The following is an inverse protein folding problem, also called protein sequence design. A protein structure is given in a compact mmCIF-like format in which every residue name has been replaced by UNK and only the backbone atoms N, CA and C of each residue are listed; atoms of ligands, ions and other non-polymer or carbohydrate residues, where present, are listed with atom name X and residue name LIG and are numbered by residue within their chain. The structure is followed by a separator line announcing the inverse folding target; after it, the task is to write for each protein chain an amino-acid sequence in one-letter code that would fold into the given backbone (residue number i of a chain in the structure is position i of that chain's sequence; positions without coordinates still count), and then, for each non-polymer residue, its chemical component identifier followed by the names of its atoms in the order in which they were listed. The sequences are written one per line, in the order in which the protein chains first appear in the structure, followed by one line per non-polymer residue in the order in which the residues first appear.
data_IF_492007748720
#
_entry.id   IF_492007748720
#
_cell.length_a   1.000
_cell.length_b   1.000
_cell.length_c   1.000
_cell.angle_alpha   90.00
_cell.angle_beta   90.00
_cell.angle_gamma   90.00
#
_symmetry.space_group_name_H-M   'P 1'
#
loop_
_entity.id
_entity.type
_entity.pdbx_description
1 polymer ?
#
# COMPACT_ATOMS: atom_id res chain seq x y z
N UNK A 1 27.83 10.74 12.38
CA UNK A 1 26.75 9.94 12.16
C UNK A 1 25.38 10.31 13.42
N UNK A 2 24.78 11.27 12.84
CA UNK A 2 23.59 11.37 13.72
C UNK A 2 22.48 10.65 14.08
N UNK A 3 22.67 9.70 15.09
CA UNK A 3 21.74 8.74 15.37
C UNK A 3 20.30 9.19 15.40
N UNK A 4 19.39 8.60 14.21
CA UNK A 4 17.29 8.58 14.40
C UNK A 4 17.18 8.47 15.74
N UNK A 5 16.81 9.84 16.35
CA UNK A 5 16.30 9.40 17.36
C UNK A 5 14.97 8.66 17.23
N UNK A 6 15.17 7.61 18.33
CA UNK A 6 13.95 6.28 18.51
C UNK A 6 13.37 6.54 19.81
N UNK A 7 12.11 6.33 19.63
CA UNK A 7 11.15 6.07 20.90
C UNK A 7 11.64 4.90 21.22
N UNK A 8 11.08 4.46 22.62
CA UNK A 8 10.68 3.21 23.20
C UNK A 8 8.83 3.22 23.19
N UNK A 9 8.74 2.11 23.09
CA UNK A 9 7.52 1.52 23.26
C UNK A 9 7.07 0.38 23.99
N UNK A 10 6.51 0.46 25.33
CA UNK A 10 5.96 -1.20 26.02
C UNK A 10 4.86 -1.26 25.86
N UNK A 11 5.08 -2.69 25.58
CA UNK A 11 3.74 -3.35 24.82
C UNK A 11 3.18 -4.55 25.68
N UNK A 12 2.11 -4.86 26.67
CA UNK A 12 1.62 -5.74 27.33
C UNK A 12 0.86 -6.83 25.85
N UNK A 13 1.26 -8.08 25.91
CA UNK A 13 0.97 -8.93 25.16
C UNK A 13 0.01 -10.13 26.34
N UNK A 14 -0.64 -10.95 25.41
CA UNK A 14 -1.31 -12.37 26.56
C UNK A 14 -0.16 -13.35 26.34
N UNK A 15 -0.14 -14.26 27.39
CA UNK A 15 1.17 -15.32 27.93
C UNK A 15 0.86 -15.86 26.69
N UNK A 16 -0.21 -16.46 25.40
CA UNK A 16 -0.04 -17.59 24.63
C UNK A 16 0.58 -16.66 22.72
N UNK A 17 0.96 -15.13 23.13
CA UNK A 17 1.22 -14.70 22.13
C UNK A 17 2.65 -15.09 21.75
N UNK A 18 2.40 -15.35 19.57
CA UNK A 18 3.61 -16.27 19.41
C UNK A 18 5.12 -15.43 19.57
N UNK A 19 5.05 -14.26 19.85
CA UNK A 19 6.56 -13.66 19.72
C UNK A 19 7.38 -14.44 20.91
N UNK A 20 6.63 -15.01 22.20
CA UNK A 20 7.30 -15.46 23.26
C UNK A 20 8.08 -16.80 23.02
N UNK A 21 7.44 -17.68 21.49
CA UNK A 21 8.10 -18.80 21.35
C UNK A 21 9.22 -18.23 20.82
N UNK A 22 9.86 -17.10 20.65
CA UNK A 22 11.28 -16.65 19.89
C UNK A 22 12.31 -16.59 21.54
N UNK A 23 13.65 -16.75 21.40
CA UNK A 23 14.19 -16.43 22.32
C UNK A 23 14.26 -15.19 23.13
N UNK A 24 14.62 -15.31 24.49
CA UNK A 24 15.09 -14.05 25.22
C UNK A 24 15.86 -13.70 24.55
N UNK A 25 15.78 -12.01 24.39
CA UNK A 25 17.13 -11.00 23.51
C UNK A 25 16.98 -10.94 21.99
N UNK A 26 15.88 -11.70 21.40
CA UNK A 26 15.70 -11.44 19.72
C UNK A 26 14.11 -11.18 19.80
N UNK A 27 13.37 -10.88 20.43
CA UNK A 27 12.06 -10.38 20.78
C UNK A 27 11.76 -9.07 20.43
N UNK A 28 12.27 -8.57 20.58
CA UNK A 28 12.05 -7.00 20.45
C UNK A 28 12.76 -6.49 18.88
N UNK A 29 13.35 -7.29 18.57
CA UNK A 29 14.04 -7.21 16.88
C UNK A 29 12.99 -8.07 16.48
N UNK A 30 12.37 -8.82 16.39
CA UNK A 30 11.07 -9.49 15.81
C UNK A 30 10.08 -8.58 16.08
N UNK A 31 9.33 -7.91 17.14
CA UNK A 31 8.41 -7.53 17.49
C UNK A 31 8.71 -6.42 16.19
N UNK A 32 9.38 -5.74 16.27
CA UNK A 32 9.82 -4.22 15.39
C UNK A 32 9.53 -5.29 13.76
N UNK A 33 10.13 -6.63 13.93
CA UNK A 33 9.65 -6.32 11.92
C UNK A 33 8.44 -7.08 11.71
N UNK A 34 7.90 -7.82 12.79
CA UNK A 34 6.15 -7.50 12.89
C UNK A 34 5.28 -6.42 12.61
N UNK A 35 6.20 -5.67 13.46
CA UNK A 35 5.08 -3.82 13.33
C UNK A 35 5.18 -3.25 12.18
N UNK A 36 6.91 -3.49 11.73
CA UNK A 36 7.11 -3.14 10.28
C UNK A 36 6.15 -3.63 8.86
N UNK A 37 6.37 -5.15 9.10
CA UNK A 37 5.74 -5.62 8.30
C UNK A 37 3.86 -5.42 8.08
N UNK A 38 3.29 -5.45 9.57
CA UNK A 38 2.07 -4.88 9.76
C UNK A 38 1.53 -4.04 8.96
N UNK A 39 2.41 -2.69 9.48
CA UNK A 39 2.06 -1.18 8.74
C UNK A 39 2.06 -1.43 7.24
N UNK A 40 3.02 -2.12 6.24
CA UNK A 40 2.96 -2.38 5.02
C UNK A 40 1.82 -2.65 4.57
N UNK A 41 0.93 -4.16 5.15
CA UNK A 41 0.02 -4.70 4.93
C UNK A 41 -1.38 -3.95 5.32
N UNK A 42 -1.45 -3.21 5.91
CA UNK A 42 -2.42 -2.39 6.57
C UNK A 42 -2.32 -0.98 4.88
N UNK A 43 -1.47 -0.83 4.99
CA UNK A 43 -1.11 0.74 3.67
C UNK A 43 -1.97 -0.31 2.34
N UNK A 44 -1.14 -1.96 2.61
CA UNK A 44 -1.61 -2.44 0.91
C UNK A 44 -3.10 -2.74 0.83
N UNK A 45 -3.57 -2.89 1.93
CA UNK A 45 -4.89 -3.40 2.04
C UNK A 45 -5.76 -2.12 2.17
N UNK A 46 -5.77 -0.70 2.37
CA UNK A 46 -6.04 0.40 2.20
C UNK A 46 -5.71 0.85 0.62
N UNK A 47 -4.98 0.60 0.53
CA UNK A 47 -4.85 0.80 -1.31
C UNK A 47 -6.00 0.10 -2.55
N UNK A 48 -5.94 -1.31 -1.50
CA UNK A 48 -6.80 -2.46 -2.04
C UNK A 48 -8.60 -1.90 -2.03
N UNK A 49 -8.44 -1.43 -0.91
CA UNK A 49 -9.85 -0.67 -1.05
C UNK A 49 -10.19 0.31 -1.74
N UNK A 50 -9.11 1.29 -1.77
CA UNK A 50 -9.47 2.66 -2.74
C UNK A 50 -9.32 2.09 -4.45
N UNK A 51 -8.88 1.36 -4.88
CA UNK A 51 -8.92 0.74 -6.26
C UNK A 51 -9.97 -0.07 -6.47
N UNK A 52 -11.08 -0.42 -5.57
CA UNK A 52 -11.52 -1.30 -5.62
C UNK A 52 -13.09 -0.36 -5.71
N UNK A 53 -13.03 0.93 -5.17
CA UNK A 53 -13.88 2.37 -4.76
C UNK A 53 -13.80 2.65 -6.13
N UNK A 54 -12.33 3.03 -6.13
CA UNK A 54 -12.83 4.11 -8.10
C UNK A 54 -13.39 2.76 -9.01
N UNK A 55 -12.75 1.07 -9.28
CA UNK A 55 -13.10 0.64 -10.08
C UNK A 55 -14.78 0.21 -9.95
N UNK A 56 -15.61 0.42 -8.67
CA UNK A 56 -17.19 0.33 -8.58
C UNK A 56 -17.27 1.12 -8.89
N UNK A 57 -17.01 2.57 -9.04
CA UNK A 57 -17.48 4.18 -9.14
C UNK A 57 -17.33 4.22 -11.04
N UNK A 58 -16.10 2.91 -11.52
CA UNK A 58 -16.55 3.44 -12.89
C UNK A 58 -17.84 2.41 -13.19
N UNK A 59 -19.07 3.17 -13.44
CA UNK A 59 -20.21 2.67 -14.15
C UNK A 59 -19.76 1.55 -15.45
N UNK A 60 -19.70 0.29 -15.93
CA UNK A 60 -19.68 -0.08 -17.20
C UNK A 60 -20.17 1.02 -17.65
N UNK A 61 -18.85 1.44 -19.05
CA UNK A 61 -19.45 2.28 -20.14
C UNK A 61 -20.31 1.31 -20.80
N UNK A 62 -21.38 1.25 -20.98
CA UNK A 62 -23.01 0.74 -22.31
C UNK A 62 -22.17 1.30 -23.02
N UNK A 63 -21.48 0.13 -23.88
CA UNK A 63 -20.75 0.05 -24.84
C UNK A 63 -21.00 0.83 -25.91
N UNK A 64 -21.55 1.86 -25.84
CA UNK A 64 -21.83 3.54 -27.34
C UNK A 64 -21.73 4.70 -26.53
N UNK A 65 -19.73 4.62 -25.91
CA UNK A 65 -19.23 5.84 -25.96
C UNK A 65 -18.45 5.70 -27.28
N UNK A 66 -18.45 7.25 -28.19
CA UNK A 66 -17.76 7.10 -29.51
C UNK A 66 -16.62 7.15 -29.02
N UNK A 67 -16.21 6.07 -29.47
CA UNK A 67 -14.87 5.37 -29.93
C UNK A 67 -13.57 6.20 -30.15
N UNK A 68 -12.87 6.19 -28.63
CA UNK A 68 -11.46 6.85 -28.80
C UNK A 68 -10.85 6.67 -29.70
N UNK A 69 -10.70 7.84 -30.75
CA UNK A 69 -9.78 7.99 -31.73
C UNK A 69 -8.59 8.31 -31.70
N UNK A 70 -8.10 7.08 -31.52
CA UNK A 70 -6.23 7.27 -31.19
C UNK A 70 -5.65 7.56 -31.90
N UNK A 71 -5.97 7.58 -33.65
CA UNK A 71 -5.35 8.61 -34.83
C UNK A 71 -5.95 10.11 -34.46
N UNK A 72 -6.65 10.77 -34.01
CA UNK A 72 -6.93 11.81 -33.77
C UNK A 72 -6.17 12.18 -32.41
N UNK A 73 -6.23 11.51 -31.39
CA UNK A 73 -4.75 12.14 -30.20
C UNK A 73 -3.59 11.80 -31.14
N UNK A 74 -3.33 11.03 -31.75
CA UNK A 74 -1.92 10.59 -31.93
C UNK A 74 -1.30 12.07 -32.97
N UNK A 75 -2.17 12.45 -33.81
CA UNK A 75 -2.47 13.65 -34.95
C UNK A 75 -2.24 15.01 -33.97
N UNK A 76 -2.75 15.21 -32.66
CA UNK A 76 -2.81 15.79 -31.68
C UNK A 76 -1.22 16.48 -31.11
N UNK A 77 -0.99 15.18 -30.70
CA UNK A 77 0.39 15.22 -29.85
C UNK A 77 1.74 16.00 -30.85
N UNK A 78 1.39 15.25 -31.96
CA UNK A 78 2.41 15.34 -33.47
C UNK A 78 2.43 17.34 -33.86
N UNK A 79 1.25 17.45 -33.82
CA UNK A 79 0.99 19.16 -33.96
C UNK A 79 1.25 20.24 -32.71
N UNK A 80 1.80 19.51 -31.69
CA UNK A 80 2.20 20.12 -30.60
C UNK A 80 3.53 19.87 -30.12
N UNK A 81 4.39 18.99 -30.73
CA UNK A 81 5.75 18.34 -30.14
C UNK A 81 6.83 18.02 -31.55
N UNK A 82 6.04 18.07 -33.03
CA UNK A 82 6.63 17.82 -33.94
C UNK A 82 7.23 18.95 -34.80
#
# INVERSE_FOLDING_TARGET
MTRKARRRMDLQLPEDHPIFSYPKGVRSAVAREWLDIGARLANIDKNIEEIKEMLNSQKPEDGNNPEFDASAFAESIEKIFG
#
